data_IF_519443275796
#
_entry.id   IF_519443275796
#
_cell.length_a   1.000
_cell.length_b   1.000
_cell.length_c   1.000
_cell.angle_alpha   90.00
_cell.angle_beta   90.00
_cell.angle_gamma   90.00
#
_symmetry.space_group_name_H-M   'P 1'
#
loop_
_entity.id
_entity.type
_entity.pdbx_description
1 polymer ?
#
# COMPACT_ATOMS: atom_id res chain seq x y z
N UNK A 1 -9.67 -19.35 -18.52
CA UNK A 1 -9.16 -19.26 -17.51
C UNK A 1 -11.06 -19.05 -16.86
N UNK A 2 -10.54 -20.07 -15.38
CA UNK A 2 -12.13 -20.12 -14.91
C UNK A 2 -12.29 -18.63 -13.89
N UNK A 3 -13.18 -18.25 -14.05
CA UNK A 3 -13.42 -16.99 -13.03
C UNK A 3 -13.40 -17.45 -11.55
N UNK A 4 -12.67 -16.58 -10.50
CA UNK A 4 -12.22 -16.87 -8.94
C UNK A 4 -14.15 -16.28 -8.74
N UNK A 5 -14.86 -17.19 -8.07
CA UNK A 5 -15.71 -17.03 -7.48
C UNK A 5 -16.28 -17.04 -5.96
N UNK A 6 -15.35 -17.17 -5.74
CA UNK A 6 -15.17 -17.57 -3.91
C UNK A 6 -15.31 -16.28 -3.51
N UNK A 7 -15.73 -15.81 -1.98
CA UNK A 7 -15.48 -14.86 -1.43
C UNK A 7 -14.01 -14.37 -1.10
N UNK A 8 -13.21 -12.66 -1.27
CA UNK A 8 -11.87 -12.49 -0.95
C UNK A 8 -11.83 -12.50 0.11
N UNK A 9 -10.69 -13.32 0.84
CA UNK A 9 -10.46 -14.24 2.06
C UNK A 9 -8.70 -13.63 1.92
N UNK A 10 -8.55 -12.47 2.54
CA UNK A 10 -7.06 -11.90 2.95
C UNK A 10 -5.94 -13.23 3.62
N UNK A 11 -6.59 -13.59 4.66
CA UNK A 11 -6.15 -14.95 5.17
C UNK A 11 -5.38 -15.94 3.81
N UNK A 12 -6.51 -16.72 3.04
CA UNK A 12 -6.25 -17.44 2.71
C UNK A 12 -5.06 -16.99 0.81
N UNK A 13 -5.36 -15.83 0.91
CA UNK A 13 -4.25 -15.32 -0.56
C UNK A 13 -2.87 -15.03 0.20
N UNK A 14 -3.14 -14.54 1.10
CA UNK A 14 -1.78 -13.95 2.27
C UNK A 14 -0.64 -15.36 2.91
N UNK A 15 -1.46 -16.55 3.05
CA UNK A 15 -0.90 -17.74 3.29
C UNK A 15 -0.40 -18.57 2.03
N UNK A 16 -1.03 -17.94 0.26
CA UNK A 16 -0.29 -18.72 -0.83
C UNK A 16 0.37 -17.78 -1.30
N UNK A 17 1.19 -16.11 -0.90
CA UNK A 17 2.15 -15.20 -1.00
C UNK A 17 3.43 -15.97 0.00
N UNK A 18 2.51 -16.03 1.27
CA UNK A 18 3.83 -16.85 2.07
C UNK A 18 4.42 -18.13 1.31
N UNK A 19 3.59 -19.17 1.16
CA UNK A 19 3.77 -20.14 0.28
C UNK A 19 5.13 -19.73 -0.84
N UNK A 20 4.85 -18.88 -1.45
CA UNK A 20 5.45 -18.54 -2.85
C UNK A 20 6.65 -17.97 -2.14
N UNK A 21 6.80 -16.96 -1.28
CA UNK A 21 8.01 -16.96 -0.76
C UNK A 21 9.15 -17.71 -0.24
N UNK A 22 8.20 -18.88 0.86
CA UNK A 22 8.78 -19.86 1.79
C UNK A 22 9.76 -20.59 -0.09
N UNK A 23 9.31 -20.70 -1.10
CA UNK A 23 9.91 -21.45 -2.26
C UNK A 23 10.72 -20.57 -2.98
N UNK A 24 10.34 -19.09 -3.18
CA UNK A 24 11.29 -18.20 -4.37
C UNK A 24 12.32 -18.12 -3.47
N UNK A 25 12.24 -17.44 -1.99
CA UNK A 25 13.30 -17.41 -1.71
C UNK A 25 13.04 -15.50 -1.46
N UNK A 26 14.32 -14.38 -1.53
CA UNK A 26 13.33 -13.11 -0.57
C UNK A 26 13.48 -12.70 -2.36
N UNK A 27 12.71 -11.31 -1.88
CA UNK A 27 12.36 -10.65 -2.92
C UNK A 27 11.50 -9.15 -2.51
N UNK A 28 10.98 -8.39 -3.43
CA UNK A 28 10.46 -7.25 -3.55
C UNK A 28 9.27 -7.52 -4.19
N UNK A 29 8.19 -7.14 -2.91
CA UNK A 29 6.81 -7.60 -3.22
C UNK A 29 6.02 -5.87 -4.05
N UNK A 30 5.19 -5.84 -5.34
CA UNK A 30 4.93 -5.10 -5.81
C UNK A 30 3.34 -5.29 -6.15
N UNK A 31 2.70 -4.40 -5.58
CA UNK A 31 0.69 -4.37 -5.97
C UNK A 31 0.64 -3.17 -5.97
N UNK A 32 -1.13 -2.99 -5.93
CA UNK A 32 -1.96 -2.78 -6.99
C UNK A 32 -3.26 -2.88 -5.96
N UNK A 33 -3.93 -1.55 -5.97
CA UNK A 33 -5.53 -1.42 -5.73
C UNK A 33 -5.72 -2.42 -4.39
N UNK A 34 -6.92 -3.61 -4.72
CA UNK A 34 -6.90 -4.85 -3.55
C UNK A 34 -5.80 -5.90 -3.00
N UNK A 35 -4.99 -5.64 -4.05
CA UNK A 35 -3.72 -6.68 -4.00
C UNK A 35 -3.09 -6.04 -2.96
N UNK A 36 -2.98 -4.63 -3.02
CA UNK A 36 -2.47 -4.02 -1.51
C UNK A 36 -2.54 -4.54 0.05
N UNK A 37 -4.20 -4.75 -0.02
CA UNK A 37 -4.48 -5.30 1.48
C UNK A 37 -3.70 -6.67 1.86
N UNK A 38 -3.26 -7.32 0.55
CA UNK A 38 -3.08 -8.38 0.76
C UNK A 38 -1.80 -8.40 1.22
N UNK A 39 -0.94 -7.33 0.38
CA UNK A 39 0.16 -7.55 0.36
C UNK A 39 0.78 -6.96 1.92
N UNK A 40 0.50 -6.15 2.61
CA UNK A 40 0.62 -5.88 4.37
C UNK A 40 0.62 -7.32 4.78
N UNK A 41 -0.79 -8.27 4.96
CA UNK A 41 -0.40 -9.24 5.22
C UNK A 41 0.52 -10.48 4.86
N UNK A 42 1.30 -10.17 4.17
CA UNK A 42 2.26 -11.27 3.02
C UNK A 42 3.20 -10.67 3.96
N UNK A 43 3.43 -9.14 4.05
CA UNK A 43 4.73 -8.83 4.54
C UNK A 43 4.65 -9.01 5.59
N UNK A 44 3.65 -9.08 6.64
CA UNK A 44 3.63 -9.57 7.97
C UNK A 44 3.95 -11.31 8.39
N UNK A 45 3.54 -12.09 7.09
CA UNK A 45 3.67 -13.27 7.46
C UNK A 45 4.86 -14.12 6.71
N UNK A 46 5.71 -13.06 6.12
CA UNK A 46 6.70 -13.70 5.73
C UNK A 46 7.77 -12.50 5.24
N UNK A 47 8.51 -11.43 6.83
CA UNK A 47 9.16 -10.37 7.17
C UNK A 47 10.27 -11.11 6.64
N UNK A 48 10.90 -12.25 7.10
CA UNK A 48 12.43 -12.80 6.25
C UNK A 48 12.57 -12.74 4.89
N UNK A 49 11.79 -12.69 4.24
CA UNK A 49 11.69 -12.88 2.60
C UNK A 49 11.32 -11.84 1.88
N UNK A 50 10.54 -11.16 2.78
CA UNK A 50 9.90 -9.56 1.91
C UNK A 50 10.80 -8.79 1.75
N UNK A 51 11.58 -7.80 1.11
CA UNK A 51 12.88 -6.85 1.69
C UNK A 51 12.28 -6.03 1.49
N UNK A 52 10.91 -5.98 0.88
CA UNK A 52 10.46 -4.37 0.38
C UNK A 52 8.97 -4.46 -0.14
N UNK A 53 8.00 -3.38 0.37
CA UNK A 53 6.80 -3.57 -0.19
C UNK A 53 6.47 -2.32 -0.61
N UNK A 54 6.24 -2.19 -2.33
CA UNK A 54 5.95 -0.68 -3.46
C UNK A 54 4.17 -1.18 -3.30
N UNK A 55 3.28 -0.75 -3.23
CA UNK A 55 2.18 -0.58 -3.02
C UNK A 55 1.66 0.39 -4.00
N UNK A 56 1.00 0.78 -4.93
CA UNK A 56 0.34 1.71 -5.56
C UNK A 56 -0.63 1.63 -5.44
N UNK A 57 -1.65 2.69 -5.11
CA UNK A 57 -3.16 3.17 -4.52
C UNK A 57 -3.83 2.07 -4.23
N UNK A 58 -3.06 1.45 -2.86
CA UNK A 58 -4.00 0.44 -1.72
C UNK A 58 -5.15 0.76 -1.19
N UNK A 59 -5.90 0.03 -0.95
CA UNK A 59 -7.34 0.06 -0.66
C UNK A 59 -7.83 0.04 0.78
N UNK A 60 -6.47 -0.27 1.55
CA UNK A 60 -6.61 0.10 3.52
C UNK A 60 -5.26 -0.29 3.50
N UNK A 61 -5.15 0.01 5.20
CA UNK A 61 -3.98 0.08 5.46
C UNK A 61 -4.39 -0.70 7.10
N UNK A 62 -3.34 -1.71 7.71
CA UNK A 62 -3.46 -2.34 9.10
C UNK A 62 -2.88 -1.72 9.87
N UNK A 63 -3.60 -0.82 10.93
CA UNK A 63 -3.12 -0.44 12.06
C UNK A 63 -2.86 -1.13 12.96
N UNK A 64 -2.04 -0.73 13.80
CA UNK A 64 -1.85 -1.43 15.27
C UNK A 64 -3.08 -1.25 16.26
N UNK A 65 -3.54 -2.12 17.06
CA UNK A 65 -4.39 -2.11 18.26
C UNK A 65 -3.64 -1.28 19.14
N UNK A 66 -4.90 -0.44 19.35
CA UNK A 66 -4.46 1.11 20.11
C UNK A 66 -4.36 2.44 19.57
N UNK A 67 -3.65 2.05 18.45
CA UNK A 67 -3.27 3.38 17.58
C UNK A 67 -4.45 3.67 16.04
N UNK A 68 -5.31 2.98 16.25
CA UNK A 68 -6.30 3.09 14.73
C UNK A 68 -6.42 4.31 15.07
N UNK A 69 -6.27 4.81 13.86
CA UNK A 69 -6.72 6.73 13.48
C UNK A 69 -8.56 6.76 13.82
N UNK A 70 -9.53 7.98 13.96
CA UNK A 70 -10.94 8.36 13.79
C UNK A 70 -11.07 8.23 12.47
N UNK A 71 -12.22 7.74 12.16
CA UNK A 71 -12.90 7.31 11.23
C UNK A 71 -12.76 9.21 10.31
N UNK A 72 -12.25 8.99 9.25
CA UNK A 72 -12.74 10.04 7.97
C UNK A 72 -13.88 9.86 7.52
N UNK A 73 -14.58 10.93 7.59
CA UNK A 73 -16.47 11.06 7.70
C UNK A 73 -16.02 10.94 6.23
N UNK A 74 -17.00 10.80 5.58
CA UNK A 74 -17.61 10.40 4.15
C UNK A 74 -18.96 10.18 3.81
N UNK A 75 -19.65 10.54 3.10
CA UNK A 75 -20.93 11.00 2.63
C UNK A 75 -21.16 9.38 2.08
N UNK A 76 -20.28 8.75 1.65
CA UNK A 76 -20.36 7.44 1.01
C UNK A 76 -20.14 6.39 1.67
N UNK A 77 -20.01 6.39 3.02
CA UNK A 77 -19.74 5.28 3.78
C UNK A 77 -18.03 5.14 3.94
N UNK A 78 -18.13 4.81 5.31
CA UNK A 78 -17.05 4.71 6.03
C UNK A 78 -15.84 3.79 5.46
N UNK A 79 -14.52 3.70 5.52
CA UNK A 79 -13.82 3.18 4.85
C UNK A 79 -12.47 2.56 6.57
N UNK A 80 -13.16 1.78 7.11
CA UNK A 80 -12.93 1.72 8.76
C UNK A 80 -11.46 0.80 8.31
N UNK A 81 -10.32 1.42 8.81
CA UNK A 81 -8.63 0.51 8.53
C UNK A 81 -8.79 -0.75 9.20
N UNK A 82 -8.00 -1.48 8.97
CA UNK A 82 -7.90 -3.36 9.43
C UNK A 82 -6.82 -2.52 10.46
N UNK A 83 -7.25 -3.77 11.29
CA UNK A 83 -6.54 -3.54 12.59
C UNK A 83 -5.22 -5.12 12.77
N UNK A 84 -4.29 -5.01 13.53
CA UNK A 84 -3.10 -6.03 13.80
C UNK A 84 -3.14 -6.12 15.06
N UNK A 85 -2.14 -7.16 15.13
CA UNK A 85 -1.42 -7.13 16.62
C UNK A 85 -0.66 -6.70 16.80
N UNK A 86 0.11 -5.48 17.73
CA UNK A 86 1.32 -4.97 17.71
C UNK A 86 2.37 -5.79 17.52
N UNK A 87 2.84 -6.85 17.43
CA UNK A 87 3.79 -7.69 16.96
C UNK A 87 3.35 -7.96 15.55
N UNK A 88 2.29 -8.21 15.13
CA UNK A 88 2.04 -8.19 13.29
C UNK A 88 2.57 -6.60 13.14
N UNK A 89 2.03 -6.04 13.55
CA UNK A 89 2.47 -4.67 13.04
C UNK A 89 3.96 -4.78 12.95
N UNK A 90 4.74 -5.25 13.96
CA UNK A 90 6.18 -4.93 14.15
C UNK A 90 6.82 -5.56 13.07
N UNK A 91 6.04 -5.67 12.21
CA UNK A 91 6.60 -7.21 10.84
C UNK A 91 6.99 -5.69 9.69
N UNK A 92 5.97 -5.11 9.34
CA UNK A 92 5.87 -3.94 8.78
C UNK A 92 6.96 -3.21 8.96
N UNK A 93 7.97 -3.17 9.87
CA UNK A 93 8.71 -1.86 10.04
C UNK A 93 10.06 -2.23 10.04
N UNK A 94 10.01 -3.72 9.55
CA UNK A 94 11.58 -4.54 9.24
C UNK A 94 11.94 -4.00 8.04
N UNK A 95 11.11 -3.85 6.73
CA UNK A 95 11.50 -3.51 5.69
C UNK A 95 11.08 -2.06 5.32
N UNK A 96 11.50 -1.54 4.30
CA UNK A 96 10.96 -0.09 3.35
C UNK A 96 9.91 -0.31 2.78
N UNK A 97 9.07 0.64 3.21
CA UNK A 97 7.86 0.29 2.35
C UNK A 97 7.46 1.92 1.50
N UNK A 98 7.03 2.01 -0.09
CA UNK A 98 6.64 3.22 -0.85
C UNK A 98 5.32 2.66 -1.31
N UNK A 99 4.59 3.81 -1.07
CA UNK A 99 3.19 4.29 -1.50
C UNK A 99 3.02 4.97 -2.31
N UNK A 100 2.33 4.19 -3.67
CA UNK A 100 2.36 5.47 -4.59
C UNK A 100 1.07 5.93 -4.77
N UNK A 101 0.25 7.25 -4.66
CA UNK A 101 -0.99 7.95 -5.42
C UNK A 101 -0.42 8.45 -6.23
N UNK A 102 -1.52 8.35 -7.73
CA UNK A 102 -1.74 9.09 -8.67
C UNK A 102 -2.12 10.38 -8.51
N UNK A 103 -2.47 11.07 -9.25
CA UNK A 103 -3.41 12.69 -10.08
C UNK A 103 -4.85 11.90 -9.52
N UNK A 104 -5.60 13.57 -9.46
CA UNK A 104 -6.72 13.53 -9.40
C UNK A 104 -8.04 13.36 -8.58
N UNK A 105 -6.61 13.75 -7.16
CA UNK A 105 -7.19 12.78 -5.41
C UNK A 105 -7.77 14.51 -5.29
N UNK A 106 -8.60 14.76 -4.51
CA UNK A 106 -9.13 16.23 -4.02
C UNK A 106 -8.38 15.85 -2.29
N UNK A 107 -8.32 17.27 -2.14
CA UNK A 107 -7.90 17.66 -1.03
C UNK A 107 -8.61 17.99 0.06
N UNK A 108 -10.43 17.71 -0.45
CA UNK A 108 -11.46 18.81 0.11
C UNK A 108 -12.15 17.57 0.29
N UNK A 109 -13.35 17.26 0.82
CA UNK A 109 -14.53 16.42 0.58
C UNK A 109 -15.64 16.87 -0.88
N UNK A 110 -15.47 15.67 -1.49
CA UNK A 110 -16.33 15.63 -2.75
C UNK A 110 -17.52 15.06 -2.69
N UNK A 111 -18.73 15.59 -4.05
CA UNK A 111 -20.04 15.08 -3.91
C UNK A 111 -19.11 13.86 -5.13
N UNK A 112 -18.63 13.64 -5.53
CA UNK A 112 -18.25 12.38 -6.73
C UNK A 112 -17.67 11.46 -5.70
N UNK A 113 -18.07 10.06 -5.09
CA UNK A 113 -17.95 8.99 -4.78
C UNK A 113 -16.33 8.43 -4.52
N UNK A 114 -16.00 8.25 -6.18
CA UNK A 114 -14.85 7.92 -6.31
C UNK A 114 -13.61 9.04 -5.80
N UNK A 115 -13.38 9.84 -5.57
CA UNK A 115 -12.68 11.49 -5.50
C UNK A 115 -12.62 11.02 -4.34
N UNK A 116 -13.85 11.33 -3.29
CA UNK A 116 -13.60 11.63 -2.03
C UNK A 116 -12.99 10.04 -1.19
N UNK A 117 -13.24 9.07 -2.34
CA UNK A 117 -13.04 7.58 -1.04
C UNK A 117 -11.29 7.58 -1.65
N UNK A 118 -10.96 8.12 -2.52
CA UNK A 118 -9.59 7.78 -2.49
C UNK A 118 -8.76 9.44 -1.72
N UNK A 119 -9.69 10.52 -1.71
CA UNK A 119 -8.76 11.51 -0.65
C UNK A 119 -8.79 10.56 0.46
N UNK A 120 -9.85 9.71 1.13
CA UNK A 120 -9.80 9.05 2.57
C UNK A 120 -8.36 8.23 2.42
N UNK A 121 -8.30 7.15 1.54
CA UNK A 121 -7.50 6.41 1.17
C UNK A 121 -5.84 7.09 1.57
N UNK A 122 -5.60 8.28 0.69
CA UNK A 122 -4.74 9.00 0.82
C UNK A 122 -4.16 9.99 1.95
N UNK A 123 -4.85 10.11 2.78
CA UNK A 123 -5.04 10.34 4.17
C UNK A 123 -4.89 9.67 5.26
N UNK A 124 -4.77 8.51 5.16
CA UNK A 124 -5.20 7.27 5.93
C UNK A 124 -3.30 6.82 5.87
N UNK A 125 -3.48 6.74 4.22
CA UNK A 125 -1.87 6.34 3.89
C UNK A 125 -1.04 7.34 4.19
N UNK A 126 -0.89 8.67 4.76
CA UNK A 126 -0.36 9.30 5.32
C UNK A 126 -0.06 9.25 6.82
N UNK A 127 -1.26 8.47 7.54
CA UNK A 127 -1.25 8.38 8.93
C UNK A 127 -0.76 7.05 9.35
N UNK A 128 -0.80 6.06 8.48
CA UNK A 128 -0.15 4.57 8.57
C UNK A 128 1.18 4.88 8.32
N UNK A 129 1.81 5.26 7.51
CA UNK A 129 3.41 5.79 7.25
C UNK A 129 3.47 6.50 8.38
N UNK A 130 3.16 7.83 8.56
CA UNK A 130 3.67 7.99 10.23
C UNK A 130 3.45 7.05 11.30
N UNK A 131 2.53 6.32 11.55
CA UNK A 131 2.78 5.14 12.49
C UNK A 131 4.01 4.51 12.30
N UNK A 132 4.56 3.72 11.02
CA UNK A 132 5.10 3.00 10.58
C UNK A 132 6.85 3.35 11.55
N UNK A 133 6.83 4.85 10.57
CA UNK A 133 7.75 5.56 10.91
C UNK A 133 8.29 5.64 12.52
N UNK A 134 6.97 6.22 13.76
CA UNK A 134 7.26 6.28 14.77
C UNK A 134 7.61 4.91 15.07
N UNK A 135 7.13 3.57 15.13
CA UNK A 135 7.55 2.28 15.43
C UNK A 135 8.92 1.96 15.09
N UNK A 136 10.07 2.92 14.54
CA UNK A 136 11.04 2.45 13.98
C UNK A 136 11.15 2.03 12.40
N UNK A 137 9.84 1.61 11.71
CA UNK A 137 10.03 1.66 10.07
C UNK A 137 10.65 2.52 9.13
N UNK A 138 10.30 2.39 7.62
CA UNK A 138 10.82 2.95 7.24
C UNK A 138 9.56 3.18 6.03
N UNK A 139 8.46 4.17 6.10
CA UNK A 139 7.43 4.15 4.87
C UNK A 139 7.43 6.04 4.56
N UNK A 140 7.21 5.67 3.15
CA UNK A 140 6.67 6.73 2.08
C UNK A 140 6.04 7.03 1.49
N UNK A 141 5.12 8.07 1.94
CA UNK A 141 4.10 8.18 0.63
C UNK A 141 4.15 9.22 -0.18
N UNK A 142 4.01 8.78 -1.49
CA UNK A 142 4.67 9.18 -3.02
C UNK A 142 3.44 9.24 -3.66
N UNK A 143 2.66 11.13 -3.35
CA UNK A 143 1.19 11.59 -4.07
C UNK A 143 2.42 11.96 -5.69
N UNK A 144 1.99 11.36 -6.40
CA UNK A 144 2.82 11.50 -7.99
C UNK A 144 2.72 13.16 -8.24
N UNK A 145 1.90 13.73 -8.19
CA UNK A 145 1.89 15.06 -8.23
C UNK A 145 2.80 16.12 -7.69
N UNK A 146 3.19 15.72 -6.43
CA UNK A 146 3.76 16.68 -5.34
C UNK A 146 5.72 16.17 -6.02
N UNK A 147 5.83 14.89 -6.87
CA UNK A 147 6.70 14.40 -6.97
C UNK A 147 7.20 15.22 -8.19
N UNK A 148 6.36 16.03 -8.88
CA UNK A 148 5.72 16.64 -10.33
C UNK A 148 5.29 15.73 -11.45
N UNK A 149 4.70 14.95 -11.20
CA UNK A 149 4.46 13.60 -12.40
C UNK A 149 3.15 13.76 -12.10
N UNK A 150 2.56 14.05 -13.41
CA UNK A 150 0.96 14.42 -12.77
C UNK A 150 -0.09 13.66 -14.20
N UNK A 151 -1.19 13.35 -14.40
CA UNK A 151 -2.11 12.92 -14.94
C UNK A 151 -2.66 11.60 -14.48
N UNK A 152 -1.58 11.43 -14.07
CA UNK A 152 -1.46 9.52 -13.68
C UNK A 152 -3.42 9.00 -12.80
N UNK A 153 -3.66 8.11 -13.26
CA UNK A 153 -5.37 7.66 -13.35
C UNK A 153 -4.64 6.39 -11.94
N UNK A 154 -5.99 5.97 -11.34
CA UNK A 154 -5.65 4.68 -10.65
C UNK A 154 -4.82 3.19 -11.05
N UNK A 155 -4.25 3.53 -12.18
CA UNK A 155 -3.43 2.79 -13.01
C UNK A 155 -2.05 2.90 -13.53
N UNK A 156 -1.11 3.53 -12.68
CA UNK A 156 -0.22 4.33 -13.66
C UNK A 156 0.58 3.73 -14.13
N UNK A 157 0.67 2.56 -14.09
CA UNK A 157 1.68 1.73 -14.79
C UNK A 157 0.75 1.57 -16.02
N UNK A 158 -0.32 1.72 -16.66
CA UNK A 158 -0.97 1.29 -17.78
C UNK A 158 -0.82 3.23 -18.14
N UNK A 159 -0.91 4.51 -18.22
CA UNK A 159 -0.73 6.15 -18.03
C UNK A 159 0.45 5.93 -19.49
N UNK A 160 0.53 6.92 -20.31
CA UNK A 160 1.01 7.50 -21.09
C UNK A 160 2.47 7.84 -20.33
N UNK A 161 2.60 8.30 -19.00
CA UNK A 161 3.88 8.39 -18.52
C UNK A 161 3.99 7.32 -17.48
N UNK A 162 3.77 6.25 -17.78
CA UNK A 162 4.36 5.29 -17.08
C UNK A 162 5.80 5.04 -16.34
N UNK A 163 6.53 5.26 -17.79
CA UNK A 163 8.22 5.12 -17.76
C UNK A 163 8.33 6.44 -16.60
N UNK A 164 7.82 7.35 -16.39
CA UNK A 164 8.27 8.46 -15.48
C UNK A 164 8.00 7.83 -14.27
N UNK A 165 7.06 7.18 -14.25
CA UNK A 165 6.50 6.43 -12.74
C UNK A 165 7.75 5.40 -12.06
N UNK A 166 7.81 4.34 -13.66
CA UNK A 166 8.87 3.75 -13.07
C UNK A 166 10.23 3.76 -12.69
N UNK A 167 10.93 4.57 -13.81
CA UNK A 167 12.12 5.53 -12.96
C UNK A 167 11.81 6.23 -11.80
N UNK A 168 10.87 6.75 -11.07
CA UNK A 168 10.75 7.30 -9.66
C UNK A 168 11.28 6.02 -8.84
N UNK A 169 10.15 5.07 -8.97
CA UNK A 169 10.48 3.80 -8.09
C UNK A 169 11.46 2.96 -8.42
N UNK A 170 12.26 2.70 -9.41
CA UNK A 170 13.84 2.54 -9.81
C UNK A 170 14.85 3.53 -8.91
N UNK A 171 14.75 5.07 -8.88
CA UNK A 171 15.68 5.81 -7.98
C UNK A 171 15.44 5.17 -6.26
N UNK A 172 13.74 4.87 -5.99
CA UNK A 172 13.81 4.82 -5.12
C UNK A 172 14.42 3.25 -4.15
N UNK A 173 14.01 2.53 -4.92
CA UNK A 173 14.97 0.87 -4.61
C UNK A 173 16.35 1.14 -4.99
N UNK A 174 16.99 1.91 -5.73
CA UNK A 174 18.72 2.24 -5.73
C UNK A 174 19.04 2.90 -4.64
N UNK A 175 18.00 3.70 -4.03
CA UNK A 175 18.50 4.48 -2.65
C UNK A 175 18.36 3.50 -1.59
N UNK A 176 17.71 2.48 -1.73
CA UNK A 176 17.34 1.17 -0.38
C UNK A 176 18.58 -0.04 -1.15
N UNK A 177 19.15 -0.02 -1.73
CA UNK A 177 19.99 -0.80 -2.29
C UNK A 177 19.20 -1.99 -2.99
N UNK A 178 18.12 -1.92 -3.40
CA UNK A 178 17.30 -3.43 -3.63
C UNK A 178 17.36 -3.99 -5.15
N UNK A 179 18.19 -2.87 -5.81
CA UNK A 179 18.46 -2.91 -7.29
C UNK A 179 19.16 -3.67 -7.88
N UNK A 180 19.85 -4.78 -6.92
CA UNK A 180 21.21 -5.85 -7.37
C UNK A 180 20.53 -7.46 -7.62
#
# INVERSE_FOLDING_TARGET
MTPNTAPFDTGVISDSLQALFDRIGDGVLVTHSQGGIVGWFAGIKSPKHVKAIVAYEPGNFPFPEGEVPPTIQSKFGDIPPARVSREDFAHLTKMPIVIYFGDNIRDKPSDVQGEDQWRIRLALARQWADVVNRHGGDATVVHLPDAGIRGNTHFPMADLNNVEVADHLASWLHTKKLDR
#
